data_IF_989141189838
#
_entry.id   IF_989141189838
#
_cell.length_a   1.000
_cell.length_b   1.000
_cell.length_c   1.000
_cell.angle_alpha   90.00
_cell.angle_beta   90.00
_cell.angle_gamma   90.00
#
_symmetry.space_group_name_H-M   'P 1'
#
loop_
_entity.id
_entity.type
_entity.pdbx_description
1 polymer ?
#
# COMPACT_ATOMS: atom_id res chain seq x y z
N UNK A 1 23.37 1.86 0.58
CA UNK A 1 24.40 2.19 -1.00
C UNK A 1 23.41 3.35 -1.16
N UNK A 2 24.01 4.08 -2.15
CA UNK A 2 23.35 5.49 -2.56
C UNK A 2 21.72 5.34 -2.92
N UNK A 3 21.57 4.50 -3.10
CA UNK A 3 19.86 4.82 -3.44
C UNK A 3 18.79 3.72 -2.93
N UNK A 4 19.46 3.59 -1.39
CA UNK A 4 18.66 2.51 -0.52
C UNK A 4 18.18 3.26 0.73
N UNK A 5 17.08 2.87 1.41
CA UNK A 5 16.39 3.14 2.15
C UNK A 5 16.53 2.43 3.51
N UNK A 6 16.97 3.11 4.12
CA UNK A 6 17.32 2.42 5.42
C UNK A 6 16.68 2.61 6.21
N UNK A 7 15.53 1.77 6.88
CA UNK A 7 14.69 1.46 7.81
C UNK A 7 15.47 1.02 9.19
N UNK A 8 15.04 1.84 10.58
CA UNK A 8 15.38 0.89 11.78
C UNK A 8 14.55 0.38 12.45
N UNK A 9 14.57 -1.24 12.69
CA UNK A 9 13.61 -1.66 13.64
C UNK A 9 13.88 -2.26 14.60
N UNK A 10 13.32 -2.29 15.59
CA UNK A 10 13.52 -2.65 16.87
C UNK A 10 13.75 -4.05 16.69
N UNK A 11 14.61 -4.65 17.16
CA UNK A 11 14.96 -6.37 17.50
C UNK A 11 15.17 -6.40 19.07
N UNK A 12 14.47 -7.78 19.46
CA UNK A 12 14.50 -8.07 20.60
C UNK A 12 15.84 -8.88 21.07
N UNK A 13 17.12 -8.62 20.49
CA UNK A 13 17.92 -8.96 20.78
C UNK A 13 19.48 -7.87 21.29
N UNK A 14 20.13 -8.59 21.23
CA UNK A 14 21.04 -7.63 22.40
C UNK A 14 22.08 -7.44 20.98
N UNK A 15 21.78 -7.72 19.99
CA UNK A 15 23.05 -7.91 18.37
C UNK A 15 22.29 -6.49 17.67
N UNK A 16 23.14 -5.92 16.77
CA UNK A 16 22.38 -5.25 15.96
C UNK A 16 22.84 -6.25 14.91
N UNK A 17 21.78 -6.28 13.49
CA UNK A 17 21.75 -7.19 12.61
C UNK A 17 21.45 -6.51 11.32
N UNK A 18 21.81 -6.78 10.31
CA UNK A 18 22.07 -5.79 8.94
C UNK A 18 21.50 -6.90 8.45
N UNK A 19 20.01 -6.36 7.91
CA UNK A 19 19.46 -7.76 6.62
C UNK A 19 19.13 -6.23 5.41
N UNK A 20 19.12 -7.00 4.43
CA UNK A 20 18.80 -6.52 3.21
C UNK A 20 17.87 -6.92 2.18
N UNK A 21 16.43 -6.66 2.11
CA UNK A 21 15.44 -6.82 1.92
C UNK A 21 14.98 -6.20 0.75
N UNK A 22 14.24 -6.46 -0.41
CA UNK A 22 13.43 -5.75 -1.30
C UNK A 22 12.46 -4.95 -0.98
N UNK A 23 12.39 -3.88 -1.17
CA UNK A 23 11.33 -2.70 -0.71
C UNK A 23 11.02 -1.70 -1.58
N UNK A 24 10.20 -0.57 -1.48
CA UNK A 24 10.31 0.35 -2.45
C UNK A 24 9.82 1.92 -1.31
N UNK A 25 10.13 2.88 -1.58
CA UNK A 25 9.51 4.25 -0.88
C UNK A 25 9.47 5.05 -2.16
N UNK A 26 7.98 5.88 -1.46
CA UNK A 26 7.75 7.19 -2.50
C UNK A 26 7.62 7.98 -1.45
N UNK A 27 7.38 9.02 -2.15
CA UNK A 27 6.75 10.88 -1.17
C UNK A 27 5.41 11.18 -1.07
N UNK A 28 4.49 9.98 -0.40
CA UNK A 28 3.45 10.00 -0.60
C UNK A 28 2.89 9.65 1.06
N UNK A 29 2.58 10.54 1.86
CA UNK A 29 2.21 9.57 3.31
C UNK A 29 0.41 9.25 3.54
N UNK A 30 0.50 9.60 4.65
CA UNK A 30 -1.38 9.02 5.05
C UNK A 30 -2.44 10.32 4.30
N UNK A 31 -3.09 9.86 3.69
CA UNK A 31 -3.95 10.89 3.79
C UNK A 31 -5.04 11.18 4.79
N UNK A 32 -4.89 10.38 5.95
CA UNK A 32 -5.41 11.33 7.15
C UNK A 32 -4.64 10.91 8.71
N UNK A 33 -3.77 11.65 9.28
CA UNK A 33 -3.39 10.95 10.96
C UNK A 33 -4.40 10.48 11.27
N UNK A 34 -5.55 10.03 11.38
CA UNK A 34 -6.12 9.14 11.80
C UNK A 34 -6.01 7.67 11.41
N UNK A 35 -5.36 7.67 10.54
CA UNK A 35 -5.07 5.95 9.93
C UNK A 35 -3.43 5.81 10.88
N UNK A 36 -2.82 6.78 11.77
CA UNK A 36 -1.96 6.29 12.65
C UNK A 36 -2.25 5.08 13.74
N UNK A 37 -0.98 4.16 13.87
CA UNK A 37 -1.10 3.27 14.90
C UNK A 37 -0.52 3.20 15.82
N UNK A 38 0.98 3.91 15.56
CA UNK A 38 2.35 4.44 16.18
C UNK A 38 1.99 5.91 16.72
N UNK A 39 1.29 6.27 17.66
CA UNK A 39 1.13 7.72 18.25
C UNK A 39 2.36 8.32 18.43
N UNK A 40 3.39 7.57 18.73
CA UNK A 40 5.01 7.90 19.72
C UNK A 40 5.99 8.48 18.20
N UNK A 41 5.64 7.76 17.50
CA UNK A 41 6.70 7.69 16.06
C UNK A 41 5.48 8.84 14.84
N UNK A 42 4.55 8.92 15.09
CA UNK A 42 3.67 9.33 13.98
C UNK A 42 3.30 8.72 12.94
N UNK A 43 3.27 7.34 13.29
CA UNK A 43 3.64 6.91 12.11
C UNK A 43 2.11 5.55 11.59
N UNK A 44 1.69 5.24 10.33
CA UNK A 44 0.77 4.02 10.59
C UNK A 44 1.53 2.52 9.74
N UNK A 45 2.12 1.70 11.18
CA UNK A 45 2.38 0.30 10.65
C UNK A 45 1.21 -0.61 10.79
N UNK A 46 1.75 -1.07 9.44
CA UNK A 46 0.92 -2.54 8.73
C UNK A 46 1.39 -3.32 9.03
N UNK A 47 1.43 -4.79 9.51
CA UNK A 47 1.98 -5.60 9.65
C UNK A 47 1.34 -6.75 8.50
N UNK A 48 1.50 -7.12 7.54
CA UNK A 48 0.97 -8.64 6.60
C UNK A 48 0.41 -7.56 6.34
N UNK A 49 -0.06 -6.45 5.47
CA UNK A 49 -0.91 -5.76 5.01
C UNK A 49 -1.37 -6.73 3.47
N UNK A 50 -2.57 -6.69 3.03
CA UNK A 50 -3.37 -6.30 1.63
C UNK A 50 -2.64 -5.42 1.11
N UNK A 51 -2.33 -4.95 -0.17
CA UNK A 51 -2.56 -3.60 -1.20
C UNK A 51 -3.38 -3.39 -2.26
N UNK A 52 -4.49 -2.64 -1.80
CA UNK A 52 -5.21 -2.39 -3.11
C UNK A 52 -4.66 -0.56 -4.30
N UNK A 53 -4.36 -1.43 -5.04
CA UNK A 53 -3.67 -0.05 -6.22
C UNK A 53 -4.55 0.23 -6.96
N UNK A 54 -5.06 1.43 -6.94
CA UNK A 54 -6.71 2.01 -7.64
C UNK A 54 -6.13 3.07 -8.89
N UNK A 55 -6.18 3.12 -9.70
CA UNK A 55 -5.98 3.81 -10.61
C UNK A 55 -6.48 5.41 -10.70
N UNK A 56 -7.85 5.11 -10.72
CA UNK A 56 -8.63 6.05 -10.24
C UNK A 56 -9.05 6.59 -8.82
N UNK A 57 -10.13 7.91 -8.27
CA UNK A 57 -10.26 8.16 -7.22
C UNK A 57 -11.34 7.54 -6.83
N UNK A 58 -10.73 7.14 -5.20
CA UNK A 58 -11.96 6.74 -4.44
C UNK A 58 -12.78 7.73 -3.42
N UNK A 59 -14.08 7.85 -4.49
CA UNK A 59 -15.12 9.18 -3.71
C UNK A 59 -16.56 8.00 -2.72
N UNK A 60 -16.65 6.71 -3.00
CA UNK A 60 -17.59 6.21 -2.18
C UNK A 60 -17.02 4.90 -2.44
N UNK A 61 -17.42 4.14 -0.75
CA UNK A 61 -17.10 2.79 -0.91
C UNK A 61 -17.83 1.60 -1.16
N UNK A 62 -19.18 1.65 -1.46
CA UNK A 62 -20.03 1.23 -2.42
C UNK A 62 -19.70 0.06 -3.28
N UNK A 63 -18.84 0.84 -4.47
CA UNK A 63 -17.67 -0.76 -4.73
C UNK A 63 -17.40 -1.62 -4.28
N UNK A 64 -16.35 -1.40 -3.30
CA UNK A 64 -15.65 -2.28 -2.43
C UNK A 64 -16.02 -2.98 -1.56
N UNK A 65 -17.27 -2.56 -1.10
CA UNK A 65 -17.94 -3.53 0.11
C UNK A 65 -17.86 -4.81 0.02
N UNK A 66 -17.76 -5.92 -0.84
CA UNK A 66 -17.65 -7.08 -1.05
C UNK A 66 -15.79 -7.26 -0.81
N UNK A 67 -15.09 -6.27 -1.20
CA UNK A 67 -13.43 -6.53 -1.06
C UNK A 67 -13.39 -6.52 0.79
N UNK A 68 -13.98 -5.05 1.39
CA UNK A 68 -13.58 -5.31 2.22
C UNK A 68 -14.23 -5.96 3.41
N UNK A 69 -15.72 -6.69 2.99
CA UNK A 69 -15.71 -7.25 4.37
C UNK A 69 -14.75 -8.88 3.98
N UNK A 70 -14.51 -8.88 2.72
CA UNK A 70 -13.03 -10.37 2.92
C UNK A 70 -12.28 -10.31 3.61
N UNK A 71 -11.42 -8.42 3.33
CA UNK A 71 -10.15 -8.10 4.09
C UNK A 71 -10.70 -8.32 5.46
N UNK A 72 -12.02 -7.65 6.12
CA UNK A 72 -12.18 -8.32 7.52
C UNK A 72 -12.37 -9.25 8.05
N UNK A 73 -12.94 -9.99 7.10
CA UNK A 73 -13.02 -11.64 7.64
C UNK A 73 -11.48 -12.35 7.58
N UNK A 74 -10.48 -11.82 6.54
CA UNK A 74 -8.75 -12.49 6.89
C UNK A 74 -8.13 -12.27 7.97
N UNK A 75 -8.96 -10.87 8.54
CA UNK A 75 -8.16 -10.57 9.55
C UNK A 75 -7.02 -9.37 9.62
N UNK A 76 -6.61 -9.64 8.03
CA UNK A 76 -5.30 -8.74 7.81
C UNK A 76 -5.67 -7.15 7.54
N UNK A 77 -4.49 -6.28 7.88
CA UNK A 77 -4.89 -5.00 7.25
C UNK A 77 -4.93 -4.60 5.99
N UNK A 78 -5.33 -3.58 5.69
CA UNK A 78 -5.51 -2.96 4.04
C UNK A 78 -4.57 -1.87 3.74
N UNK A 79 -4.01 -1.44 2.76
CA UNK A 79 -3.31 -0.43 2.30
C UNK A 79 -4.13 0.09 1.44
N UNK A 80 -4.22 1.21 1.15
CA UNK A 80 -5.22 1.45 -0.04
C UNK A 80 -3.93 2.53 -0.70
N UNK A 81 -3.49 2.23 -1.73
CA UNK A 81 -3.20 3.28 -3.04
C UNK A 81 -3.77 3.91 -4.04
N UNK A 82 -4.45 5.04 -4.25
CA UNK A 82 -5.14 5.20 -5.23
C UNK A 82 -4.82 7.17 -5.87
N UNK A 83 -5.69 7.22 -7.20
CA UNK A 83 -5.57 8.76 -7.05
C UNK A 83 -5.60 9.60 -6.25
N UNK A 84 -7.05 9.44 -5.42
CA UNK A 84 -7.03 10.00 -4.19
C UNK A 84 -8.37 9.14 -3.42
N UNK A 85 -8.33 9.08 -2.06
CA UNK A 85 -8.86 8.99 -1.33
C UNK A 85 -9.77 10.19 -0.56
N UNK A 86 -11.11 10.56 -0.88
CA UNK A 86 -11.99 11.63 -0.46
C UNK A 86 -13.72 11.69 -0.07
N UNK A 87 -14.06 12.75 0.55
CA UNK A 87 -15.32 12.79 0.28
C UNK A 87 -15.62 11.55 1.70
N UNK A 88 -16.36 11.20 1.31
CA UNK A 88 -18.15 10.14 2.01
C UNK A 88 -16.75 8.83 1.80
N UNK A 89 -15.59 8.40 1.62
CA UNK A 89 -15.23 7.15 1.25
C UNK A 89 -14.25 7.36 2.45
N UNK A 90 -13.04 8.69 2.29
CA UNK A 90 -12.18 8.88 3.20
C UNK A 90 -12.71 9.15 4.72
N UNK A 91 -14.41 9.58 5.03
CA UNK A 91 -15.05 9.87 6.02
C UNK A 91 -15.68 8.26 6.94
N UNK A 92 -15.93 7.15 6.28
CA UNK A 92 -16.49 6.41 6.31
C UNK A 92 -15.06 5.24 6.58
N UNK A 93 -14.21 5.28 6.29
CA UNK A 93 -12.74 4.55 6.50
C UNK A 93 -12.15 5.26 7.56
N UNK A 94 -12.18 6.48 7.79
CA UNK A 94 -11.31 7.00 9.06
C UNK A 94 -12.70 6.37 10.44
N UNK A 95 -13.77 6.91 9.97
CA UNK A 95 -14.53 6.12 11.57
C UNK A 95 -14.81 4.38 11.39
N UNK A 96 -14.68 3.67 10.63
CA UNK A 96 -14.67 2.77 10.72
C UNK A 96 -13.21 1.83 11.29
N UNK A 97 -12.00 2.47 11.34
CA UNK A 97 -10.75 2.39 11.90
C UNK A 97 -11.28 2.92 12.88
N UNK A 98 -11.60 4.21 13.83
CA UNK A 98 -11.57 4.41 14.77
C UNK A 98 -12.48 4.02 15.54
N UNK A 99 -13.77 2.87 15.17
CA UNK A 99 -14.91 1.99 15.69
C UNK A 99 -13.58 0.52 15.93
N UNK A 100 -12.46 0.32 15.62
CA UNK A 100 -11.83 -1.11 15.94
C UNK A 100 -12.16 -2.04 14.93
N UNK A 101 -13.39 -1.78 13.67
CA UNK A 101 -13.61 -3.05 12.63
C UNK A 101 -12.62 -3.16 11.33
N UNK A 102 -11.72 -2.34 10.90
CA UNK A 102 -10.99 -2.03 9.73
C UNK A 102 -9.34 -1.62 10.28
N UNK A 103 -8.24 -2.45 9.83
CA UNK A 103 -7.05 -2.39 9.83
C UNK A 103 -6.46 -1.33 8.76
N UNK A 104 -6.81 -0.40 8.38
CA UNK A 104 -6.75 0.63 7.45
C UNK A 104 -6.03 1.57 7.31
N UNK A 105 -5.11 1.85 6.07
CA UNK A 105 -4.60 3.28 5.62
C UNK A 105 -4.45 3.49 4.46
N UNK A 106 -4.79 4.81 4.12
CA UNK A 106 -5.04 5.31 2.40
C UNK A 106 -3.84 6.49 2.07
N UNK A 107 -3.68 6.28 1.12
CA UNK A 107 -2.13 7.39 0.64
C UNK A 107 -2.34 7.38 -0.56
N UNK A 108 -2.19 8.72 -1.53
CA UNK A 108 -2.49 9.45 -2.21
C UNK A 108 -1.15 8.35 -3.56
N UNK A 109 -1.53 8.12 -4.89
CA UNK A 109 -0.19 7.22 -5.84
C UNK A 109 0.22 8.63 -5.94
N UNK A 110 1.58 7.74 -6.11
CA UNK A 110 3.09 8.73 -6.66
C UNK A 110 2.45 9.06 -8.04
N UNK A 111 3.10 10.20 -8.36
CA UNK A 111 3.25 10.89 -9.63
C UNK A 111 2.16 11.09 -10.28
N UNK A 112 1.66 11.39 -11.30
CA UNK A 112 1.00 12.09 -12.51
C UNK A 112 0.59 11.72 -13.34
N UNK A 113 -0.55 11.38 -14.52
CA UNK A 113 -1.07 11.00 -16.17
C UNK A 113 0.23 9.66 -15.92
N UNK A 114 0.63 9.71 -17.10
CA UNK A 114 0.98 8.26 -17.60
C UNK A 114 2.54 7.88 -16.46
N UNK A 115 3.04 8.72 -15.64
CA UNK A 115 4.18 8.29 -14.67
C UNK A 115 3.46 8.15 -13.71
N UNK A 116 2.36 8.30 -13.12
CA UNK A 116 1.75 7.43 -12.23
C UNK A 116 1.13 6.32 -12.36
N UNK A 117 0.63 5.98 -13.50
CA UNK A 117 0.09 4.75 -13.94
C UNK A 117 1.52 3.71 -14.24
N UNK A 118 2.90 4.06 -14.48
CA UNK A 118 3.68 3.65 -14.83
C UNK A 118 4.55 2.70 -13.42
N UNK A 119 3.82 4.28 -12.13
CA UNK A 119 4.75 3.84 -11.21
C UNK A 119 3.58 3.02 -9.87
N UNK A 120 2.36 3.17 -10.27
CA UNK A 120 1.25 2.07 -9.81
C UNK A 120 1.68 0.72 -10.06
N UNK A 121 1.89 0.58 -11.80
CA UNK A 121 2.47 -0.71 -12.32
C UNK A 121 3.80 -1.31 -11.36
N UNK A 122 4.69 -0.65 -11.25
CA UNK A 122 6.02 -0.83 -10.13
C UNK A 122 5.90 -1.33 -8.97
N UNK A 123 4.27 -0.69 -8.48
CA UNK A 123 4.15 -1.11 -7.33
C UNK A 123 3.15 -2.70 -7.00
N UNK A 124 2.53 -2.64 -7.85
CA UNK A 124 1.78 -3.97 -8.26
C UNK A 124 2.78 -5.24 -8.55
N UNK A 125 4.25 -5.04 -9.52
CA UNK A 125 4.93 -6.24 -9.68
C UNK A 125 5.63 -6.37 -8.90
N UNK A 126 6.28 -5.59 -7.81
CA UNK A 126 6.85 -4.89 -6.16
C UNK A 126 6.33 -6.09 -5.34
N UNK A 127 4.98 -6.11 -5.06
CA UNK A 127 4.08 -6.28 -3.99
C UNK A 127 3.04 -7.87 -4.42
N UNK A 128 3.25 -8.07 -5.76
CA UNK A 128 2.81 -9.44 -5.96
C UNK A 128 0.96 -9.11 -6.46
N UNK A 129 0.55 -7.83 -6.43
CA UNK A 129 -0.51 -7.60 -7.00
C UNK A 129 -1.06 -6.72 -8.71
N UNK A 130 -2.22 -6.48 -8.97
CA UNK A 130 -2.63 -5.83 -9.70
C UNK A 130 -3.13 -4.90 -10.06
N UNK A 131 -3.22 -3.66 -10.33
CA UNK A 131 -3.35 -2.16 -11.15
C UNK A 131 -4.77 -2.33 -11.32
N UNK A 132 -5.86 -2.13 -10.43
CA UNK A 132 -7.08 -1.97 -10.62
C UNK A 132 -7.23 -0.91 -11.45
N UNK A 133 -7.63 -1.04 -12.88
CA UNK A 133 -8.03 0.22 -13.98
C UNK A 133 -9.45 -0.46 -14.67
N UNK A 134 -10.40 0.73 -14.46
CA UNK A 134 -11.12 0.75 -15.34
C UNK A 134 -11.17 0.30 -17.33
N UNK A 135 -9.89 1.10 -17.70
CA UNK A 135 -8.32 0.89 -19.16
C UNK A 135 -8.63 -0.38 -19.19
N UNK A 136 -8.43 -1.04 -18.22
CA UNK A 136 -8.80 -2.54 -18.56
C UNK A 136 -9.34 -3.68 -18.37
N UNK A 137 -10.54 -3.14 -17.77
CA UNK A 137 -11.99 -3.49 -17.59
C UNK A 137 -11.69 -4.07 -16.29
N UNK A 138 -11.06 -3.60 -15.70
CA UNK A 138 -11.18 -4.46 -13.87
C UNK A 138 -12.14 -3.26 -13.43
N UNK A 139 -12.98 -3.98 -12.69
CA UNK A 139 -14.23 -3.01 -11.80
C UNK A 139 -13.78 -3.40 -10.11
N UNK A 140 -14.17 -2.69 -9.18
CA UNK A 140 -13.43 -2.53 -8.13
C UNK A 140 -14.76 -3.29 -7.52
N UNK A 141 -15.76 -3.25 -7.88
CA UNK A 141 -17.09 -4.86 -7.07
C UNK A 141 -16.62 -5.93 -7.85
N UNK A 142 -15.58 -5.95 -8.75
CA UNK A 142 -15.04 -7.32 -9.24
C UNK A 142 -13.86 -7.95 -8.90
N UNK A 143 -12.77 -6.94 -7.58
CA UNK A 143 -11.67 -7.71 -7.09
C UNK A 143 -12.08 -8.41 -6.19
N UNK A 144 -10.99 -9.38 -5.80
CA UNK A 144 -10.77 -10.45 -5.14
C UNK A 144 -9.30 -10.14 -4.18
N UNK A 145 -8.96 -10.84 -2.85
CA UNK A 145 -8.08 -10.96 -2.65
C UNK A 145 -6.51 -11.45 -2.93
N UNK A 146 -6.72 -12.12 -4.21
CA UNK A 146 -5.86 -12.77 -4.92
C UNK A 146 -5.07 -11.46 -6.12
N UNK A 147 -5.92 -10.29 -6.42
CA UNK A 147 -5.58 -9.40 -7.07
C UNK A 147 -5.03 -8.36 -6.23
N UNK A 148 -5.01 -8.15 -5.10
CA UNK A 148 -4.29 -7.65 -4.17
C UNK A 148 -2.42 -8.04 -4.30
N UNK A 149 -2.21 -7.05 -3.70
CA UNK A 149 -0.73 -6.98 -3.71
C UNK A 149 -0.32 -7.43 -2.26
N UNK A 150 0.87 -8.30 -1.49
CA UNK A 150 1.02 -8.16 -0.52
C UNK A 150 2.56 -7.46 -0.21
N UNK A 151 2.41 -7.24 1.34
CA UNK A 151 4.10 -6.87 1.69
C UNK A 151 4.08 -7.60 3.01
N UNK A 152 5.20 -8.13 3.58
CA UNK A 152 5.97 -8.41 5.43
C UNK A 152 4.84 -6.69 6.17
N UNK A 153 5.53 -5.88 5.62
CA UNK A 153 5.43 -4.79 6.48
C UNK A 153 5.11 -3.07 5.53
N UNK A 154 4.10 -2.08 6.05
CA UNK A 154 4.13 -0.95 5.36
C UNK A 154 4.32 -0.06 6.61
N UNK A 155 5.31 0.92 6.27
CA UNK A 155 5.10 1.88 7.07
C UNK A 155 5.09 3.40 6.35
N UNK A 156 3.86 4.21 7.13
CA UNK A 156 3.19 5.21 6.55
C UNK A 156 3.35 6.53 7.20
N UNK A 157 4.54 7.32 6.85
CA UNK A 157 4.37 8.35 7.79
C UNK A 157 3.36 9.90 6.75
N UNK A 158 3.84 10.88 7.46
CA UNK A 158 3.55 12.08 7.11
C UNK A 158 3.69 12.33 5.70
N UNK A 159 5.01 12.29 5.47
CA UNK A 159 5.27 12.75 3.89
C UNK A 159 6.02 11.18 3.03
N UNK A 160 5.93 10.32 3.51
CA UNK A 160 6.49 9.12 2.68
C UNK A 160 5.53 8.01 3.08
N UNK A 161 6.16 6.74 2.29
CA UNK A 161 5.53 5.33 2.58
C UNK A 161 6.64 4.67 2.11
N UNK A 162 6.81 3.55 2.88
CA UNK A 162 7.58 2.45 2.76
C UNK A 162 7.31 1.45 2.54
N UNK A 163 7.37 0.74 1.83
CA UNK A 163 6.86 -1.00 1.57
C UNK A 163 8.11 -1.87 1.61
N UNK A 164 8.26 -2.66 2.68
CA UNK A 164 9.29 -3.78 3.09
C UNK A 164 8.75 -4.95 2.76
N UNK A 165 9.46 -6.00 1.80
CA UNK A 165 9.35 -7.18 1.64
C UNK A 165 7.97 -7.46 1.05
N UNK A 166 8.26 -6.94 0.04
CA UNK A 166 7.16 -7.15 -1.28
C UNK A 166 6.59 -9.09 -1.56
N UNK A 167 5.41 -9.13 -1.37
CA UNK A 167 5.62 -10.41 -2.60
C UNK A 167 5.30 -10.45 -4.03
N UNK A 168 5.72 -9.98 -4.80
CA UNK A 168 6.48 -9.91 -6.03
C UNK A 168 7.39 -10.52 -6.97
N UNK A 169 6.89 -10.95 -7.59
CA UNK A 169 8.41 -12.73 -8.26
C UNK A 169 9.75 -12.10 -8.41
N UNK A 170 10.31 -11.97 -7.91
CA UNK A 170 12.06 -11.65 -8.05
C UNK A 170 12.61 -11.52 -9.72
N UNK A 171 11.74 -12.49 -10.66
CA UNK A 171 12.33 -12.26 -11.78
C UNK A 171 11.39 -11.38 -12.75
N UNK A 172 10.29 -10.91 -12.35
CA UNK A 172 9.41 -9.67 -12.58
C UNK A 172 10.04 -8.56 -12.30
N UNK A 173 10.29 -8.48 -11.00
CA UNK A 173 11.08 -7.22 -10.01
C UNK A 173 12.39 -6.81 -11.03
N UNK A 174 13.61 -8.13 -11.29
CA UNK A 174 14.16 -7.63 -11.99
C UNK A 174 14.27 -7.15 -13.34
N UNK A 175 13.34 -7.87 -14.39
CA UNK A 175 13.22 -7.41 -15.76
C UNK A 175 12.42 -6.16 -15.49
N UNK A 176 11.90 -5.50 -14.71
CA UNK A 176 11.10 -4.09 -14.80
C UNK A 176 12.44 -3.54 -14.24
N UNK A 177 13.21 -3.64 -13.27
CA UNK A 177 14.35 -2.95 -13.02
C UNK A 177 15.55 -2.78 -14.11
N UNK A 178 15.50 -3.44 -15.21
CA UNK A 178 16.14 -3.41 -16.41
C UNK A 178 15.43 -2.60 -17.22
N UNK A 179 14.09 -2.83 -17.67
CA UNK A 179 13.38 -1.73 -18.36
C UNK A 179 13.16 -0.37 -18.25
N UNK A 180 13.79 0.26 -16.68
CA UNK A 180 13.54 1.62 -16.36
C UNK A 180 15.12 2.28 -16.69
N UNK A 181 16.36 0.92 -16.52
CA UNK A 181 17.25 1.32 -16.49
C UNK A 181 17.80 1.74 -18.12
N UNK A 182 17.42 0.67 -18.82
CA UNK A 182 17.44 1.40 -20.30
C UNK A 182 16.96 2.59 -21.07
#
# INVERSE_FOLDING_TARGET
GSEGVITVEEAKGLHTELDVVEGMQFDRGYISPYFVTNAEKMMADLDNPYILIHEKKLSSLQPMLPLLESVVQSGRPLMIIAEDVDGEALATLVVNKLRGGLKIAAVKAPGFGDRRKAMLEDIAILTGGQVISEDIGIKLETVTLDMLGRAKKVHIEKENTTIVEGAGNTDDIKGRCAQIRA
#
